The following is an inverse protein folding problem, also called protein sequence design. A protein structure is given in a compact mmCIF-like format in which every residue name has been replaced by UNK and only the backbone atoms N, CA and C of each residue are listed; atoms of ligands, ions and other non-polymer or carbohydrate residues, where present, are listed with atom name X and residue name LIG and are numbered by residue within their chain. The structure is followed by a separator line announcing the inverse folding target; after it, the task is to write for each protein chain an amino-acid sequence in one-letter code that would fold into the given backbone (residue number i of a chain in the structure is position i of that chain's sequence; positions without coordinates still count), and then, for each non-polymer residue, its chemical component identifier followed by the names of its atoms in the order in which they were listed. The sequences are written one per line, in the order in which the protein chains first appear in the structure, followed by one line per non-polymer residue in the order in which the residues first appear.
data_IF_255937850522
#
_entry.id   IF_255937850522
#
_cell.length_a   1.000
_cell.length_b   1.000
_cell.length_c   1.000
_cell.angle_alpha   90.00
_cell.angle_beta   90.00
_cell.angle_gamma   90.00
#
_symmetry.space_group_name_H-M   'P 1'
#
loop_
_entity.id
_entity.type
_entity.pdbx_description
1 polymer ?
#
# COMPACT_ATOMS: atom_id res chain seq x y z
N UNK A 1 0.82 -36.34 14.60
CA UNK A 1 1.79 -35.62 13.61
C UNK A 1 0.79 -34.50 13.62
N UNK A 2 1.88 -33.20 14.11
CA UNK A 2 1.46 -31.77 13.82
C UNK A 2 1.98 -31.29 12.60
N UNK A 3 1.42 -30.47 12.02
CA UNK A 3 1.61 -29.41 10.52
C UNK A 3 0.40 -28.51 10.48
N UNK A 4 0.58 -27.88 11.35
CA UNK A 4 0.76 -26.31 10.73
C UNK A 4 -0.73 -25.41 10.47
N UNK A 5 -1.44 -24.60 11.11
CA UNK A 5 -2.32 -23.45 10.91
C UNK A 5 -1.29 -22.73 10.22
N UNK A 6 -2.43 -21.88 9.11
CA UNK A 6 -1.56 -21.08 8.24
C UNK A 6 -2.07 -19.91 8.13
N UNK A 7 -3.66 -19.62 8.48
CA UNK A 7 -3.96 -18.91 8.77
C UNK A 7 -4.45 -17.30 9.00
N UNK A 8 -3.59 -16.73 10.75
CA UNK A 8 -3.31 -15.87 11.28
C UNK A 8 -1.71 -15.73 11.02
N UNK A 9 -1.73 -14.69 10.32
CA UNK A 9 -0.47 -13.51 9.93
C UNK A 9 -1.13 -12.05 9.00
N UNK A 10 -2.28 -11.92 9.81
CA UNK A 10 -2.33 -10.36 9.03
C UNK A 10 -1.47 -9.48 10.25
N UNK A 11 -0.32 -9.70 10.21
CA UNK A 11 0.73 -8.86 10.93
C UNK A 11 1.40 -7.50 9.97
N UNK A 12 1.46 -6.42 10.76
CA UNK A 12 2.19 -5.42 10.76
C UNK A 12 3.56 -5.89 10.49
N UNK A 13 4.09 -5.58 9.59
CA UNK A 13 5.79 -6.47 9.18
C UNK A 13 6.83 -4.64 9.09
N UNK A 14 8.22 -4.87 9.24
CA UNK A 14 8.86 -3.86 8.88
C UNK A 14 9.20 -3.57 7.28
N UNK A 15 9.19 -2.34 7.09
CA UNK A 15 9.81 -2.78 5.59
C UNK A 15 10.99 -2.37 5.14
N UNK A 16 11.93 -2.48 4.41
CA UNK A 16 13.14 -1.94 4.39
C UNK A 16 13.25 -0.43 4.43
N UNK A 17 12.50 0.56 4.34
CA UNK A 17 12.29 1.93 4.44
C UNK A 17 12.24 2.45 5.99
N UNK A 18 13.10 2.87 5.97
CA UNK A 18 13.12 3.69 7.85
C UNK A 18 11.96 4.46 7.53
N UNK A 19 11.03 3.66 9.17
CA UNK A 19 10.08 3.97 9.48
C UNK A 19 9.17 3.69 8.73
N UNK A 20 8.76 2.90 8.22
CA UNK A 20 8.11 2.57 6.85
C UNK A 20 7.22 1.17 7.78
N UNK A 21 6.40 0.89 8.06
CA UNK A 21 6.13 -0.61 8.20
C UNK A 21 4.89 -0.87 7.23
N UNK A 22 4.72 -2.22 6.95
CA UNK A 22 3.85 -2.50 6.10
C UNK A 22 2.61 -4.00 6.55
N UNK A 23 1.41 -4.23 5.41
CA UNK A 23 0.93 -4.55 5.95
C UNK A 23 0.20 -5.69 4.99
N UNK A 24 -0.42 -6.65 4.83
CA UNK A 24 -0.58 -7.67 3.75
C UNK A 24 -0.08 -7.54 2.34
N UNK A 25 1.38 -7.37 2.37
CA UNK A 25 2.32 -7.83 1.71
C UNK A 25 2.60 -9.23 1.22
N UNK A 26 3.12 -9.63 0.47
CA UNK A 26 3.53 -11.08 0.31
C UNK A 26 4.94 -11.21 0.33
N UNK A 27 5.32 -9.64 0.38
CA UNK A 27 7.10 -9.86 0.56
C UNK A 27 7.39 -8.62 1.10
N UNK A 28 8.91 -8.39 1.28
CA UNK A 28 9.04 -7.28 1.71
C UNK A 28 9.45 -6.11 0.87
N UNK A 29 9.49 -4.83 0.94
CA UNK A 29 9.72 -3.46 -0.02
C UNK A 29 10.35 -2.41 0.54
N UNK A 30 10.68 -1.51 -0.73
CA UNK A 30 11.36 -0.13 -0.30
C UNK A 30 10.44 0.46 -0.77
N UNK A 31 9.87 1.94 0.07
CA UNK A 31 9.14 2.75 -0.74
C UNK A 31 9.70 4.61 -0.73
N UNK A 32 10.33 4.22 -1.70
CA UNK A 32 11.39 5.27 -2.66
C UNK A 32 10.67 6.79 -2.24
N UNK A 33 9.45 6.77 -2.20
CA UNK A 33 8.82 8.23 -1.69
C UNK A 33 8.38 8.44 -0.69
N UNK A 34 8.59 7.81 0.79
CA UNK A 34 8.94 7.79 1.99
C UNK A 34 9.06 9.03 2.04
N UNK A 35 8.86 10.44 2.88
CA UNK A 35 9.71 11.60 3.52
C UNK A 35 10.77 10.80 4.59
N UNK A 36 12.13 11.78 4.27
CA UNK A 36 13.10 11.35 5.43
C UNK A 36 13.10 11.69 6.76
N UNK A 37 12.19 12.48 6.72
CA UNK A 37 11.84 12.77 8.33
C UNK A 37 10.39 13.14 8.43
N UNK A 38 10.37 12.92 10.23
CA UNK A 38 8.40 13.40 10.17
C UNK A 38 8.64 14.49 10.87
N UNK A 39 7.87 15.70 9.92
CA UNK A 39 7.73 16.68 10.34
C UNK A 39 6.18 16.94 10.96
N UNK A 40 5.95 18.09 11.10
CA UNK A 40 4.25 18.30 11.69
C UNK A 40 3.06 17.44 11.40
N UNK A 41 3.03 17.29 9.63
CA UNK A 41 2.05 16.78 8.75
C UNK A 41 2.79 16.00 7.94
N UNK A 42 2.94 14.76 8.54
CA UNK A 42 3.99 14.07 8.08
C UNK A 42 2.84 13.01 6.64
N UNK A 43 1.68 12.74 6.43
CA UNK A 43 0.84 12.50 5.33
C UNK A 43 0.95 13.47 4.62
N UNK A 44 1.10 15.04 4.87
CA UNK A 44 0.91 15.94 4.27
C UNK A 44 2.65 15.74 3.11
N UNK A 45 3.44 16.04 3.88
CA UNK A 45 5.04 15.32 3.34
C UNK A 45 4.77 14.63 1.93
N UNK A 46 4.79 12.95 2.61
CA UNK A 46 4.13 11.99 1.64
C UNK A 46 3.53 12.26 0.69
N UNK A 47 2.16 13.33 0.69
CA UNK A 47 1.27 13.21 -0.46
C UNK A 47 1.92 13.88 -1.35
N UNK A 48 3.15 14.98 -0.73
CA UNK A 48 3.48 15.97 -1.73
C UNK A 48 4.66 15.20 -2.45
N UNK A 49 5.56 14.02 -2.23
CA UNK A 49 5.86 13.30 -2.39
C UNK A 49 6.05 12.45 -4.03
N UNK A 50 4.34 12.00 -3.83
CA UNK A 50 3.98 11.47 -4.69
C UNK A 50 4.11 12.01 -6.01
N UNK A 51 4.17 11.45 -6.95
CA UNK A 51 4.28 11.42 -8.27
C UNK A 51 3.53 10.32 -9.40
N UNK A 52 2.76 10.73 -10.32
CA UNK A 52 2.37 9.92 -11.38
C UNK A 52 3.91 9.76 -12.08
N UNK A 53 3.75 7.87 -12.26
CA UNK A 53 4.63 7.31 -12.96
C UNK A 53 6.12 7.27 -12.00
N UNK A 54 6.10 7.69 -11.04
CA UNK A 54 6.97 7.26 -10.09
C UNK A 54 6.72 5.64 -9.61
N UNK A 55 7.81 5.15 -9.26
CA UNK A 55 7.79 4.36 -8.37
C UNK A 55 7.29 4.63 -7.05
N UNK A 56 6.38 3.80 -6.51
CA UNK A 56 5.68 3.98 -5.32
C UNK A 56 6.74 2.66 -4.29
N UNK A 57 6.64 1.64 -4.68
CA UNK A 57 7.31 0.09 -4.03
C UNK A 57 7.92 -1.05 -5.04
N UNK A 58 9.09 -1.49 -4.39
CA UNK A 58 10.01 -2.16 -5.17
C UNK A 58 11.14 -3.28 -3.68
N UNK A 59 11.31 -4.36 -4.67
CA UNK A 59 12.10 -5.29 -4.25
C UNK A 59 13.17 -5.73 -4.98
N UNK A 60 14.03 -6.61 -5.27
CA UNK A 60 14.93 -7.32 -5.61
C UNK A 60 13.82 -8.24 -6.79
N UNK A 61 12.55 -8.74 -5.90
CA UNK A 61 12.32 -10.38 -6.40
C UNK A 61 10.87 -9.97 -6.92
N UNK A 62 10.26 -8.69 -7.16
CA UNK A 62 9.18 -8.71 -7.80
C UNK A 62 9.02 -7.32 -8.75
N UNK A 63 8.24 -7.83 -9.65
CA UNK A 63 7.91 -6.54 -10.63
C UNK A 63 7.73 -4.74 -9.76
N UNK A 64 8.40 -3.81 -10.17
CA UNK A 64 8.16 -2.79 -9.51
C UNK A 64 6.46 -1.62 -9.55
N UNK A 65 6.42 -1.14 -8.13
CA UNK A 65 5.03 -0.56 -8.75
C UNK A 65 5.02 0.75 -8.47
N UNK A 66 4.67 1.02 -9.92
CA UNK A 66 4.55 2.11 -10.40
C UNK A 66 3.35 2.81 -10.26
N UNK A 67 3.01 4.00 -9.76
CA UNK A 67 2.14 5.43 -9.12
C UNK A 67 1.18 5.41 -10.79
N UNK A 68 -0.29 5.18 -10.64
CA UNK A 68 -0.71 5.43 -11.60
C UNK A 68 -2.20 6.75 -11.01
N UNK A 69 -2.74 6.36 -9.78
CA UNK A 69 -3.58 7.75 -9.62
C UNK A 69 -3.03 7.44 -7.78
N UNK A 70 -3.22 8.52 -7.34
CA UNK A 70 -3.24 8.56 -5.83
C UNK A 70 -4.65 10.00 -5.30
N UNK A 71 -4.99 9.54 -4.21
CA UNK A 71 -5.72 10.53 -3.51
C UNK A 71 -5.65 10.55 -2.30
N UNK A 72 -6.22 11.77 -1.62
CA UNK A 72 -6.43 11.91 -0.06
C UNK A 72 -7.79 11.72 0.24
N UNK A 73 -8.34 10.31 0.95
CA UNK A 73 -9.53 10.26 1.58
C UNK A 73 -9.69 10.19 2.58
N UNK A 74 -10.74 9.94 3.75
CA UNK A 74 -11.34 10.12 5.17
C UNK A 74 -10.64 11.71 5.93
N UNK A 75 -11.33 12.67 5.04
CA UNK A 75 -10.46 13.71 5.77
C UNK A 75 -9.20 13.85 5.98
N UNK A 76 -8.39 13.26 4.47
CA UNK A 76 -6.86 13.35 4.80
C UNK A 76 -6.03 12.44 5.93
N UNK A 77 -6.54 11.47 6.65
CA UNK A 77 -5.66 11.26 7.36
C UNK A 77 -5.03 9.62 5.98
N UNK A 78 -5.87 9.29 5.06
CA UNK A 78 -5.44 8.39 4.47
C UNK A 78 -5.13 8.89 3.05
N UNK A 79 -3.65 8.19 2.36
CA UNK A 79 -3.43 8.31 1.07
C UNK A 79 -3.62 7.00 0.03
N UNK A 80 -4.73 6.81 -0.67
CA UNK A 80 -5.23 5.97 -1.58
C UNK A 80 -4.48 5.87 -2.42
N UNK A 81 -3.81 4.96 -2.98
CA UNK A 81 -3.22 4.60 -4.35
C UNK A 81 -3.51 3.64 -5.57
N UNK A 82 -3.22 3.70 -6.53
CA UNK A 82 -3.33 2.72 -7.64
C UNK A 82 -2.16 2.58 -8.47
N UNK A 83 -2.01 1.27 -8.40
CA UNK A 83 -0.29 1.03 -8.76
C UNK A 83 -0.68 -0.07 -9.92
N UNK A 84 0.51 0.35 -11.08
CA UNK A 84 0.59 -0.90 -12.08
C UNK A 84 1.86 -1.48 -11.46
N UNK A 85 2.15 -3.06 -11.93
CA UNK A 85 3.17 -3.61 -12.27
C UNK A 85 4.25 -3.06 -13.55
N UNK A 86 5.27 -2.98 -12.93
CA UNK A 86 6.06 -2.19 -14.31
C UNK A 86 6.60 -3.42 -15.35
N UNK A 87 6.01 -3.56 -16.50
CA UNK A 87 6.60 -5.22 -17.43
C UNK A 87 5.53 -6.05 -17.36
N UNK A 88 4.51 -6.22 -16.45
CA UNK A 88 3.47 -6.80 -16.49
C UNK A 88 2.30 -6.62 -16.92
N UNK A 89 2.03 -7.70 -18.13
CA UNK A 89 1.06 -7.31 -19.22
C UNK A 89 -0.24 -8.10 -18.79
N UNK A 90 -0.09 -9.18 -18.84
CA UNK A 90 -0.92 -10.58 -18.21
C UNK A 90 -0.65 -11.39 -17.26
N UNK A 91 -1.30 -12.59 -17.19
CA UNK A 91 -1.52 -13.23 -16.13
C UNK A 91 -0.20 -14.46 -16.11
N UNK A 92 0.02 -14.57 -16.95
CA UNK A 92 1.19 -15.63 -17.27
C UNK A 92 2.48 -15.17 -17.17
N UNK A 93 2.65 -13.79 -16.28
CA UNK A 93 3.58 -13.47 -15.62
C UNK A 93 3.78 -13.73 -14.11
N UNK A 94 3.00 -14.01 -13.72
CA UNK A 94 2.65 -14.80 -12.21
C UNK A 94 2.31 -13.57 -11.29
N UNK A 95 2.35 -12.47 -11.57
CA UNK A 95 1.76 -11.19 -11.14
C UNK A 95 0.34 -11.07 -11.70
N UNK A 96 -0.29 -10.40 -10.55
CA UNK A 96 -1.81 -9.54 -11.29
C UNK A 96 -1.30 -7.68 -11.10
N UNK A 97 -1.61 -7.48 -12.57
CA UNK A 97 -0.81 -6.02 -13.05
C UNK A 97 -1.25 -5.26 -12.04
N UNK A 98 -2.52 -4.93 -11.68
CA UNK A 98 -2.55 -3.91 -10.97
C UNK A 98 -3.25 -3.85 -9.58
N UNK A 99 -2.47 -3.08 -8.57
CA UNK A 99 -2.65 -3.32 -7.23
C UNK A 99 -3.30 -1.62 -6.56
N UNK A 100 -3.86 -2.09 -5.05
CA UNK A 100 -4.31 -0.79 -4.47
C UNK A 100 -3.98 -0.99 -3.42
N UNK A 101 -3.19 -0.09 -3.01
CA UNK A 101 -2.93 0.42 -1.91
C UNK A 101 -2.80 1.92 -1.11
N UNK A 102 -2.91 1.76 0.48
CA UNK A 102 -3.25 2.48 0.89
C UNK A 102 -1.63 3.30 2.42
N UNK A 103 -2.16 4.92 1.97
CA UNK A 103 -0.66 5.15 3.25
C UNK A 103 -1.32 5.57 4.31
N UNK A 104 -1.38 4.83 5.83
CA UNK A 104 -1.28 5.74 7.04
C UNK A 104 -0.31 6.32 7.47
N UNK A 105 -0.39 7.21 8.89
CA UNK A 105 0.66 7.64 9.79
C UNK A 105 0.61 7.28 11.28
N UNK A 106 0.98 6.24 11.93
CA UNK A 106 0.47 5.65 12.85
C UNK A 106 1.67 5.58 14.13
N UNK A 107 1.83 5.84 15.21
CA UNK A 107 2.57 5.37 16.03
C UNK A 107 4.23 5.97 15.53
N UNK A 108 4.17 6.85 15.06
CA UNK A 108 5.47 7.39 14.40
C UNK A 108 5.77 6.69 13.43
N UNK A 109 5.33 5.59 12.40
CA UNK A 109 5.30 4.97 11.49
C UNK A 109 4.40 5.18 10.00
N UNK A 110 5.15 5.27 8.88
CA UNK A 110 3.98 5.17 7.89
C UNK A 110 4.17 3.92 8.01
N UNK A 111 2.47 3.55 7.27
CA UNK A 111 2.17 2.44 7.47
C UNK A 111 1.17 2.12 6.13
N UNK A 112 1.68 1.37 5.49
CA UNK A 112 1.65 0.67 4.04
C UNK A 112 1.20 -0.14 3.48
N UNK A 113 -0.27 -0.40 3.28
CA UNK A 113 -1.21 -1.61 3.92
C UNK A 113 -1.75 -1.80 1.78
N UNK A 114 -1.28 -3.01 1.52
CA UNK A 114 -2.12 -3.47 0.48
C UNK A 114 -3.39 -3.97 0.36
N UNK A 115 -3.94 -3.55 -0.48
CA UNK A 115 -5.71 -3.64 -0.37
C UNK A 115 -6.51 -4.36 -1.51
N UNK A 116 -5.09 -5.30 -2.36
CA UNK A 116 -5.83 -6.11 -3.31
C UNK A 116 -4.77 -5.61 -4.44
N UNK A 117 -5.24 -6.93 -5.27
CA UNK A 117 -4.29 -6.61 -7.01
C UNK A 117 -5.51 -7.50 -7.66
N UNK A 118 -5.18 -7.04 -9.02
CA UNK A 118 -6.24 -6.69 -9.70
C UNK A 118 -6.08 -7.60 -11.30
N UNK A 119 -6.61 -8.19 -12.33
CA UNK A 119 -5.76 -8.41 -13.36
C UNK A 119 -6.31 -7.84 -14.44
N UNK A 120 -7.66 -7.10 -14.56
CA UNK A 120 -7.95 -6.03 -15.46
C UNK A 120 -7.98 -4.47 -14.48
N UNK A 121 -7.40 -3.82 -15.60
CA UNK A 121 -7.40 -2.28 -14.98
C UNK A 121 -9.09 -1.40 -14.99
N UNK A 122 -10.17 -2.19 -15.57
CA UNK A 122 -11.69 -1.85 -15.71
C UNK A 122 -12.13 -2.28 -13.73
N UNK A 123 -11.48 -3.42 -12.99
CA UNK A 123 -11.74 -3.94 -12.33
C UNK A 123 -11.06 -2.93 -11.19
N UNK A 124 -9.65 -2.97 -11.21
CA UNK A 124 -9.09 -2.13 -10.46
C UNK A 124 -9.57 -0.51 -10.40
N UNK A 125 -9.63 0.33 -11.67
CA UNK A 125 -10.57 1.63 -11.41
C UNK A 125 -11.74 0.96 -10.89
N UNK A 126 -12.79 0.74 -10.68
CA UNK A 126 -14.14 0.42 -10.18
C UNK A 126 -13.60 0.37 -8.62
N UNK A 127 -13.01 -0.39 -8.30
CA UNK A 127 -12.63 -0.59 -6.58
C UNK A 127 -11.75 0.71 -6.23
N UNK A 128 -10.88 1.27 -7.07
CA UNK A 128 -10.32 2.60 -6.54
C UNK A 128 -10.95 3.66 -6.31
N UNK A 129 -12.32 3.86 -7.17
CA UNK A 129 -13.60 4.60 -7.64
C UNK A 129 -14.31 4.28 -6.07
N UNK A 130 -14.16 2.96 -5.85
CA UNK A 130 -15.36 2.37 -4.74
C UNK A 130 -14.80 3.17 -3.21
N UNK A 131 -13.62 2.42 -2.68
CA UNK A 131 -12.64 3.18 -2.02
C UNK A 131 -12.45 4.27 -1.69
N UNK A 132 -12.68 5.47 -2.90
CA UNK A 132 -12.45 6.86 -2.72
C UNK A 132 -13.92 7.39 -1.76
N UNK A 133 -15.60 6.98 -2.56
CA UNK A 133 -15.94 7.47 -1.57
C UNK A 133 -16.30 6.58 -0.54
N UNK A 134 -15.92 5.52 0.36
CA UNK A 134 -15.86 5.33 1.70
C UNK A 134 -15.24 5.54 3.03
N UNK A 135 -16.02 6.29 3.27
CA UNK A 135 -16.39 6.69 4.52
C UNK A 135 -16.49 5.32 5.99
N UNK A 136 -15.31 4.76 6.28
CA UNK A 136 -15.27 4.11 7.16
C UNK A 136 -15.46 4.14 8.23
N UNK A 137 -16.63 3.81 9.13
CA UNK A 137 -16.72 4.07 10.63
C UNK A 137 -15.05 3.05 11.23
N UNK A 138 -14.66 3.85 12.06
CA UNK A 138 -13.07 3.35 12.41
C UNK A 138 -13.36 1.71 13.16
N UNK A 139 -13.26 0.99 12.68
CA UNK A 139 -12.69 -0.48 13.22
C UNK A 139 -11.74 -0.04 13.98
N UNK A 140 -11.35 0.22 15.18
CA UNK A 140 -10.04 0.27 16.28
C UNK A 140 -9.52 -0.96 15.98
N UNK A 141 -8.51 -0.96 15.69
CA UNK A 141 -7.44 -2.33 14.93
C UNK A 141 -6.67 -1.87 16.58
N UNK A 142 -7.25 -1.11 17.92
CA UNK A 142 -5.85 -2.08 19.13
C UNK A 142 -6.67 -1.95 20.35
N UNK A 143 -6.83 -3.10 20.25
CA UNK A 143 -7.07 -4.00 21.37
C UNK A 143 -5.61 -5.22 21.70
N UNK A 144 -4.60 -4.95 20.94
CA UNK A 144 -3.49 -5.80 21.38
C UNK A 144 -1.96 -5.09 21.58
N UNK A 145 -2.16 -3.73 22.19
CA UNK A 145 -1.09 -3.41 23.09
C UNK A 145 -1.11 -3.56 24.64
#
# INVERSE_FOLDING_TARGET
MAVIDLSDSNTVEKSFTKRCVQYMWGATYYFPRCPDSIGINPLEAYFKNLKKRAIFAYNDDSPKLIIVEFVRIKNNSVILLLCEREGVMCESEGFKPWLIAEITFENNFFVHSNLGSYFEKDEADKEFCFKQGREETVHNIIDFL
#
